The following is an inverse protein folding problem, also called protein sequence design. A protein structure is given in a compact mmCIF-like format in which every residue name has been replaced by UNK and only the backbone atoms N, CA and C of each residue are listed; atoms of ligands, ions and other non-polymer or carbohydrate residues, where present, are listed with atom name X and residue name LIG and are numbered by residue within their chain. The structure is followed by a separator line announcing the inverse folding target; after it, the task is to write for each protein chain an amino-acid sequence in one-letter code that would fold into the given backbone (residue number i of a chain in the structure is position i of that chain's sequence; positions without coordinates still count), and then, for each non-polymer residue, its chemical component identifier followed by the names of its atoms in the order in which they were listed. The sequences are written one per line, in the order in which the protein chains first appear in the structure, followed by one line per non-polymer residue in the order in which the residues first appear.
data_IF_924740514172
#
_entry.id   IF_924740514172
#
_cell.length_a   1.000
_cell.length_b   1.000
_cell.length_c   1.000
_cell.angle_alpha   90.00
_cell.angle_beta   90.00
_cell.angle_gamma   90.00
#
_symmetry.space_group_name_H-M   'P 1'
#
loop_
_entity.id
_entity.type
_entity.pdbx_description
1 polymer ?
#
# COMPACT_ATOMS: atom_id res chain seq x y z
N UNK A 1 11.33 26.83 -9.65
CA UNK A 1 12.06 25.74 -9.90
C UNK A 1 12.86 24.88 -8.45
N UNK A 2 12.75 25.78 -6.96
CA UNK A 2 13.31 25.30 -5.98
C UNK A 2 13.12 24.83 -5.01
N UNK A 3 11.51 24.50 -4.91
CA UNK A 3 10.87 23.41 -4.53
C UNK A 3 10.69 21.97 -4.03
N UNK A 4 10.62 22.04 -5.69
CA UNK A 4 10.95 19.94 -6.03
C UNK A 4 12.80 20.10 -6.09
N UNK A 5 13.43 20.42 -5.89
CA UNK A 5 14.54 19.94 -5.85
C UNK A 5 15.00 19.80 -4.26
N UNK A 6 13.73 20.12 -3.25
CA UNK A 6 14.09 20.02 -1.49
C UNK A 6 13.33 18.73 -1.28
N UNK A 7 12.39 18.45 -1.94
CA UNK A 7 11.87 16.73 -1.85
C UNK A 7 12.47 15.39 -2.64
N UNK A 8 13.50 14.42 -1.35
CA UNK A 8 13.91 13.22 -2.05
C UNK A 8 13.29 12.94 -2.57
N UNK A 9 13.67 11.69 -3.46
CA UNK A 9 12.93 10.68 -4.15
C UNK A 9 12.16 9.50 -3.47
N UNK A 10 12.78 9.62 -2.27
CA UNK A 10 12.17 8.63 -0.86
C UNK A 10 10.80 9.40 -0.85
N UNK A 11 10.58 10.43 -0.41
CA UNK A 11 9.70 11.11 -0.17
C UNK A 11 8.60 11.32 -0.93
N UNK A 12 8.86 11.71 -2.12
CA UNK A 12 8.12 11.51 -3.54
C UNK A 12 6.95 10.58 -3.47
N UNK A 13 7.76 9.36 -3.02
CA UNK A 13 7.42 7.88 -2.96
C UNK A 13 6.35 8.03 -2.01
N UNK A 14 6.77 8.30 -1.30
CA UNK A 14 6.17 7.82 0.55
C UNK A 14 4.71 8.67 0.64
N UNK A 15 5.34 10.16 0.06
CA UNK A 15 3.92 10.90 0.07
C UNK A 15 2.64 10.60 -1.35
N UNK A 16 3.31 10.11 -2.34
CA UNK A 16 2.50 8.92 -3.04
C UNK A 16 1.65 8.12 -2.80
N UNK A 17 2.38 7.16 -2.04
CA UNK A 17 1.86 5.93 -1.81
C UNK A 17 0.60 6.50 -0.47
N UNK A 18 1.19 7.38 0.67
CA UNK A 18 0.73 7.67 1.62
C UNK A 18 -0.71 8.34 1.88
N UNK A 19 -0.83 9.15 0.69
CA UNK A 19 -1.73 10.15 0.54
C UNK A 19 -3.20 8.48 -0.34
N UNK A 20 -2.44 7.82 -1.59
CA UNK A 20 -3.05 6.76 -1.77
C UNK A 20 -3.87 6.30 -1.12
N UNK A 21 -3.04 5.85 -0.14
CA UNK A 21 -3.85 4.58 1.14
C UNK A 21 -4.53 5.14 2.19
N UNK A 22 -4.52 6.22 2.70
CA UNK A 22 -5.13 7.94 3.42
C UNK A 22 -6.46 7.48 2.55
N UNK A 23 -6.64 7.82 1.45
CA UNK A 23 -7.88 7.75 0.32
C UNK A 23 -8.68 6.34 0.14
N UNK A 24 -8.06 5.58 -0.19
CA UNK A 24 -8.19 4.17 0.14
C UNK A 24 -8.85 3.63 1.49
N UNK A 25 -7.90 3.79 2.47
CA UNK A 25 -8.38 3.41 3.57
C UNK A 25 -9.76 3.97 3.72
N UNK A 26 -9.98 5.48 3.88
CA UNK A 26 -10.99 6.05 4.69
C UNK A 26 -12.30 5.68 4.09
N UNK A 27 -12.03 5.47 2.82
CA UNK A 27 -13.27 5.08 1.83
C UNK A 27 -13.38 3.54 1.71
N UNK A 28 -12.74 2.64 2.20
CA UNK A 28 -13.35 0.96 2.87
C UNK A 28 -13.74 1.30 3.99
N UNK A 29 -13.31 2.64 5.02
CA UNK A 29 -14.24 2.12 6.40
C UNK A 29 -15.30 2.92 6.11
N UNK A 30 -15.52 3.85 5.19
CA UNK A 30 -16.81 5.02 5.59
C UNK A 30 -18.15 4.01 4.65
N UNK A 31 -17.49 3.43 3.17
CA UNK A 31 -18.37 3.15 2.52
C UNK A 31 -17.94 1.90 1.80
N UNK A 32 -17.83 0.99 2.84
CA UNK A 32 -17.13 -0.99 2.30
C UNK A 32 -18.09 -1.52 1.01
N UNK A 33 -19.35 -0.81 1.05
CA UNK A 33 -20.08 -1.73 -0.19
C UNK A 33 -19.74 -0.82 -1.62
N UNK A 34 -19.41 0.00 -1.53
CA UNK A 34 -18.51 0.50 -2.88
C UNK A 34 -17.64 0.15 -3.20
N UNK A 35 -16.77 -0.88 -2.57
CA UNK A 35 -15.41 -1.80 -2.76
C UNK A 35 -15.63 -3.47 -3.21
N UNK A 36 -16.89 -4.05 -3.36
CA UNK A 36 -17.44 -5.21 -3.10
C UNK A 36 -17.14 -6.00 -4.79
N UNK A 37 -17.51 -4.61 -5.69
CA UNK A 37 -16.73 -5.13 -6.79
C UNK A 37 -15.20 -5.16 -7.62
N UNK A 38 -14.54 -5.13 -6.17
CA UNK A 38 -13.11 -5.15 -6.24
C UNK A 38 -12.38 -6.58 -5.74
N UNK A 39 -13.36 -6.99 -4.85
CA UNK A 39 -13.40 -8.69 -4.74
C UNK A 39 -14.01 -9.54 -5.73
N UNK A 40 -13.04 -10.85 -5.90
CA UNK A 40 -13.39 -11.86 -6.83
C UNK A 40 -14.73 -12.51 -6.19
N UNK A 41 -15.48 -13.03 -6.74
CA UNK A 41 -17.03 -14.14 -6.37
C UNK A 41 -16.03 -14.96 -5.01
N UNK A 42 -15.07 -16.11 -5.75
CA UNK A 42 -14.53 -16.98 -4.87
C UNK A 42 -14.14 -16.26 -3.37
N UNK A 43 -13.46 -15.17 -3.66
CA UNK A 43 -12.00 -14.61 -2.27
C UNK A 43 -13.44 -14.22 -1.49
N UNK A 44 -14.60 -13.19 -2.30
CA UNK A 44 -15.78 -13.14 -1.04
C UNK A 44 -16.41 -14.49 -0.41
N UNK A 45 -16.60 -15.36 -0.75
CA UNK A 45 -17.10 -16.56 -0.64
C UNK A 45 -16.24 -16.80 1.13
N UNK A 46 -14.80 -16.83 0.23
CA UNK A 46 -13.98 -17.34 1.60
C UNK A 46 -14.35 -16.89 2.70
N UNK A 47 -14.18 -15.61 2.51
CA UNK A 47 -14.32 -13.88 3.46
C UNK A 47 -15.53 -14.53 4.32
N UNK A 48 -16.62 -14.99 3.68
CA UNK A 48 -17.97 -14.67 4.25
C UNK A 48 -18.14 -16.00 5.04
N UNK A 49 -17.14 -16.84 5.24
CA UNK A 49 -17.13 -18.50 6.60
C UNK A 49 -16.70 -17.91 7.33
N UNK A 50 -15.79 -16.84 7.26
CA UNK A 50 -15.31 -16.37 8.56
C UNK A 50 -15.69 -14.88 9.29
N UNK A 51 -15.94 -14.10 8.17
CA UNK A 51 -16.32 -12.63 8.56
C UNK A 51 -17.04 -11.99 7.53
N UNK A 52 -18.19 -11.29 7.80
CA UNK A 52 -18.69 -10.58 7.24
C UNK A 52 -17.84 -9.68 6.06
N UNK A 53 -18.15 -9.81 4.73
CA UNK A 53 -17.00 -8.79 3.79
C UNK A 53 -17.17 -7.23 4.27
N UNK A 54 -18.20 -6.79 4.75
CA UNK A 54 -18.03 -5.25 5.14
C UNK A 54 -17.26 -5.17 6.22
N UNK A 55 -16.98 -6.17 7.50
CA UNK A 55 -16.31 -6.28 8.22
C UNK A 55 -14.59 -6.56 7.88
N UNK A 56 -14.47 -7.26 7.07
CA UNK A 56 -13.24 -7.29 6.37
C UNK A 56 -12.47 -5.98 5.85
N UNK A 57 -13.24 -5.58 4.67
CA UNK A 57 -12.91 -4.09 4.25
C UNK A 57 -13.27 -3.22 4.95
N UNK A 58 -13.49 -2.89 5.95
CA UNK A 58 -13.52 -1.87 7.17
C UNK A 58 -11.90 -1.98 7.87
N UNK A 59 -11.26 -3.42 8.27
CA UNK A 59 -10.23 -4.15 8.52
C UNK A 59 -9.32 -3.92 7.76
N UNK A 60 -9.53 -3.78 6.54
CA UNK A 60 -8.33 -3.51 5.76
C UNK A 60 -8.07 -1.97 5.48
N UNK A 61 -9.13 -1.20 5.53
CA UNK A 61 -9.31 0.06 5.54
C UNK A 61 -8.22 0.86 6.51
N UNK A 62 -8.58 0.36 7.95
CA UNK A 62 -8.22 -0.02 8.90
C UNK A 62 -6.22 0.27 9.05
N UNK A 63 -6.07 -0.84 8.32
CA UNK A 63 -4.94 -1.76 8.02
C UNK A 63 -3.44 -0.40 7.18
N UNK A 64 -4.65 0.34 5.97
CA UNK A 64 -4.60 1.10 5.15
C UNK A 64 -4.13 2.29 5.14
N UNK A 65 -4.98 3.23 6.19
CA UNK A 65 -4.85 4.17 7.33
C UNK A 65 -3.55 3.75 8.10
N UNK A 66 -3.44 2.82 8.72
CA UNK A 66 -2.21 2.67 9.66
C UNK A 66 -0.33 2.91 8.57
N UNK A 67 -0.85 2.21 7.53
CA UNK A 67 0.13 2.37 6.54
C UNK A 67 0.43 3.58 5.82
N UNK A 68 -0.56 4.63 5.75
CA UNK A 68 -0.78 5.70 5.24
C UNK A 68 -0.30 6.63 6.37
N UNK A 69 -0.30 6.92 7.61
CA UNK A 69 0.63 7.02 8.60
C UNK A 69 1.77 6.83 8.52
N UNK A 70 2.33 5.67 8.57
CA UNK A 70 3.67 5.46 8.69
C UNK A 70 4.39 5.99 7.15
N UNK A 71 3.66 5.56 6.10
CA UNK A 71 4.40 6.43 4.93
C UNK A 71 4.55 8.00 5.38
N UNK A 72 3.53 8.79 5.91
CA UNK A 72 3.63 10.31 6.01
C UNK A 72 4.36 10.29 7.40
N UNK A 73 4.93 9.77 8.37
CA UNK A 73 5.70 10.04 9.26
C UNK A 73 7.16 10.15 9.33
N UNK A 74 7.50 11.60 9.39
CA UNK A 74 9.14 11.67 9.25
C UNK A 74 10.17 11.63 10.30
N UNK A 75 9.45 11.24 11.47
CA UNK A 75 10.53 10.80 12.67
C UNK A 75 10.43 9.40 12.65
N UNK A 76 10.01 8.36 11.63
CA UNK A 76 10.02 6.88 12.16
C UNK A 76 11.36 6.41 11.45
N UNK A 77 12.29 5.72 12.02
CA UNK A 77 12.79 4.68 11.17
C UNK A 77 12.69 3.78 10.32
N UNK A 78 13.92 4.12 9.19
CA UNK A 78 14.05 3.32 7.73
C UNK A 78 13.37 2.42 8.14
N UNK A 79 13.96 1.49 8.85
CA UNK A 79 13.70 -0.26 9.14
C UNK A 79 12.19 -0.60 9.18
N UNK A 80 11.32 0.77 9.83
CA UNK A 80 10.09 0.80 10.19
C UNK A 80 9.15 0.67 9.02
N UNK A 81 9.85 1.95 8.21
CA UNK A 81 8.94 1.98 6.75
C UNK A 81 9.28 1.34 5.35
N UNK A 82 10.40 0.47 5.80
CA UNK A 82 10.56 -0.61 4.90
C UNK A 82 10.21 -1.94 5.07
N UNK A 83 9.60 -2.22 6.05
CA UNK A 83 8.43 -3.44 6.46
C UNK A 83 7.32 -2.75 6.12
N UNK A 84 7.13 -1.74 5.89
CA UNK A 84 5.28 -1.08 5.51
C UNK A 84 5.49 -1.23 3.80
N UNK A 85 6.66 -0.57 3.31
CA UNK A 85 6.57 -0.60 1.65
C UNK A 85 6.99 -2.02 1.33
N UNK A 86 7.53 -2.31 1.86
CA UNK A 86 7.34 -4.70 1.44
C UNK A 86 6.10 -4.80 1.37
N UNK A 87 5.24 -4.48 2.78
CA UNK A 87 3.99 -4.97 2.83
C UNK A 87 2.80 -4.57 1.66
N UNK A 88 3.21 -3.21 1.58
CA UNK A 88 2.07 -2.28 0.52
C UNK A 88 2.50 -3.04 -1.19
N UNK A 89 4.19 -3.37 -1.48
CA UNK A 89 4.24 -4.36 -2.78
C UNK A 89 3.67 -5.88 -2.76
N UNK A 90 3.80 -6.20 -1.50
CA UNK A 90 2.85 -7.27 -1.77
C UNK A 90 1.63 -7.27 -1.51
N UNK A 91 0.81 -6.58 -0.95
CA UNK A 91 -0.50 -6.44 -1.42
C UNK A 91 -1.18 -5.39 -2.68
N UNK A 92 -0.32 -4.93 -3.11
CA UNK A 92 -0.53 -4.31 -4.75
C UNK A 92 -0.34 -5.34 -5.73
N UNK A 93 0.77 -6.55 -5.38
CA UNK A 93 0.66 -7.57 -5.58
C UNK A 93 0.05 -8.61 -5.98
N UNK A 94 -0.43 -9.04 -4.78
CA UNK A 94 -1.78 -9.64 -4.39
C UNK A 94 -3.22 -9.58 -5.33
N UNK A 95 -3.37 -7.97 -4.88
CA UNK A 95 -5.00 -7.09 -5.52
C UNK A 95 -4.31 -7.45 -7.11
N UNK A 96 -3.35 -7.09 -7.90
CA UNK A 96 -2.64 -7.51 -9.65
C UNK A 96 -3.25 -9.04 -9.89
N UNK A 97 -2.40 -10.33 -9.24
CA UNK A 97 -2.43 -11.37 -9.33
C UNK A 97 -4.28 -11.86 -9.22
N UNK A 98 -4.94 -11.65 -8.11
CA UNK A 98 -5.87 -11.67 -7.82
C UNK A 98 -7.16 -10.75 -8.81
N UNK A 99 -6.84 -9.18 -9.15
CA UNK A 99 -7.76 -9.21 -10.41
C UNK A 99 -7.73 -9.38 -11.49
N UNK A 100 -6.45 -10.55 -12.09
CA UNK A 100 -6.05 -10.93 -13.27
C UNK A 100 -6.91 -12.01 -13.36
N UNK A 101 -7.31 -12.97 -12.30
CA UNK A 101 -7.83 -14.48 -11.91
C UNK A 101 -9.63 -14.34 -11.68
N UNK A 102 -9.94 -14.61 -12.57
CA UNK A 102 -10.94 -14.27 -13.97
C UNK A 102 -10.24 -13.28 -14.16
N UNK A 103 -9.81 -12.95 -15.63
CA UNK A 103 -9.82 -11.31 -16.51
C UNK A 103 -10.99 -10.84 -16.62
N UNK A 104 -11.67 -10.10 -16.52
CA UNK A 104 -12.96 -9.45 -16.52
C UNK A 104 -12.46 -7.84 -17.12
N UNK A 105 -13.54 -7.58 -17.77
CA UNK A 105 -13.13 -5.91 -18.51
C UNK A 105 -12.79 -4.96 -16.59
N UNK A 106 -14.00 -5.30 -15.89
CA UNK A 106 -14.20 -4.84 -14.54
C UNK A 106 -12.73 -4.46 -13.80
N UNK A 107 -12.27 -5.47 -14.69
CA UNK A 107 -11.04 -5.83 -13.47
C UNK A 107 -9.41 -4.94 -14.42
N UNK A 108 -9.74 -4.27 -15.52
CA UNK A 108 -8.84 -3.36 -16.30
C UNK A 108 -8.37 -2.40 -15.23
N UNK A 109 -9.82 -1.90 -14.80
CA UNK A 109 -9.59 -0.20 -14.34
C UNK A 109 -8.61 -0.67 -12.93
N UNK A 110 -8.18 -1.80 -11.81
CA UNK A 110 -8.16 -2.32 -10.97
C UNK A 110 -6.17 -2.32 -11.71
N UNK A 111 -6.15 -2.94 -12.31
CA UNK A 111 -4.90 -3.55 -13.45
C UNK A 111 -4.17 -2.10 -14.04
N UNK A 112 -4.62 -1.24 -14.37
CA UNK A 112 -4.21 -0.14 -15.26
C UNK A 112 -3.42 0.80 -13.95
N UNK A 113 -4.19 0.80 -12.96
CA UNK A 113 -3.61 1.74 -11.31
C UNK A 113 -2.62 1.17 -11.02
N UNK A 114 -2.83 -0.02 -10.80
CA UNK A 114 -2.16 -0.96 -9.55
C UNK A 114 -0.94 -1.46 -10.01
N UNK A 115 -0.31 -1.28 -11.62
CA UNK A 115 1.01 -1.27 -11.99
C UNK A 115 1.79 -0.58 -12.01
N UNK A 116 1.27 0.77 -11.70
CA UNK A 116 1.98 2.37 -11.59
C UNK A 116 2.45 2.05 -10.16
N UNK A 117 1.19 1.88 -9.28
CA UNK A 117 1.40 1.94 -7.54
C UNK A 117 2.67 0.95 -7.43
N UNK A 118 2.56 -0.72 -7.67
CA UNK A 118 3.56 -1.73 -7.49
C UNK A 118 4.73 -1.29 -7.74
N UNK A 119 5.06 -0.42 -8.76
CA UNK A 119 6.82 0.38 -9.25
C UNK A 119 6.62 1.02 -8.70
N UNK A 120 6.15 2.21 -8.16
CA UNK A 120 5.93 3.32 -6.50
C UNK A 120 6.52 2.33 -5.54
N UNK A 121 5.93 1.38 -5.14
CA UNK A 121 5.92 0.51 -3.86
C UNK A 121 6.94 -0.63 -4.09
N UNK A 122 7.66 -1.03 -4.95
CA UNK A 122 8.63 -2.07 -4.99
C UNK A 122 9.83 -0.52 -5.20
N UNK A 123 10.23 0.38 -5.79
CA UNK A 123 11.42 1.24 -5.79
C UNK A 123 11.38 1.86 -4.66
N UNK A 124 10.65 2.54 -3.60
CA UNK A 124 10.64 2.97 -1.87
C UNK A 124 10.83 1.46 -1.16
N UNK A 125 11.05 0.28 -1.38
CA UNK A 125 11.26 -0.60 -1.27
C UNK A 125 12.49 -0.80 -1.06
N UNK A 126 12.79 -0.80 -2.53
CA UNK A 126 14.41 -1.04 -2.79
C UNK A 126 15.26 0.40 -2.48
N UNK A 127 14.81 0.90 -2.00
CA UNK A 127 15.94 2.25 -1.83
C UNK A 127 16.18 2.60 -0.13
N UNK A 128 14.74 1.83 0.94
CA UNK A 128 14.81 1.81 1.89
C UNK A 128 15.79 0.29 2.35
N UNK A 129 15.45 -0.75 1.90
CA UNK A 129 16.56 -1.76 1.82
C UNK A 129 18.15 -1.52 1.95
N UNK A 130 18.59 -0.42 1.08
CA UNK A 130 20.06 -0.39 0.75
C UNK A 130 20.31 0.82 1.78
N UNK A 131 18.97 1.89 2.22
CA UNK A 131 19.33 2.15 3.74
C UNK A 131 19.49 2.20 4.81
N UNK A 132 19.10 0.99 5.07
CA UNK A 132 18.79 0.36 6.27
C UNK A 132 19.99 -0.66 6.36
N UNK A 133 20.61 -1.51 5.55
CA UNK A 133 21.92 -1.86 5.25
C UNK A 133 23.48 -0.97 5.46
N UNK A 134 22.94 0.23 5.45
CA UNK A 134 24.34 1.36 5.43
C UNK A 134 24.68 1.15 6.95
N UNK A 135 26.01 1.26 7.32
CA UNK A 135 26.57 1.16 8.62
C UNK A 135 26.70 2.79 9.30
N UNK A 136 26.18 3.75 8.89
CA UNK A 136 25.50 4.93 10.13
C UNK A 136 24.76 4.93 10.25
N UNK A 137 23.66 3.89 10.05
CA UNK A 137 22.05 3.63 10.31
C UNK A 137 22.53 2.41 11.21
N UNK A 138 23.10 1.95 11.11
CA UNK A 138 23.83 0.55 12.18
C UNK A 138 24.37 0.71 13.23
N UNK A 139 25.45 1.46 13.04
CA UNK A 139 26.01 2.35 13.80
C UNK A 139 25.68 3.33 15.26
N UNK A 140 24.28 3.98 14.74
CA UNK A 140 23.62 5.10 15.71
C UNK A 140 22.56 4.01 16.63
N UNK A 141 23.31 3.13 16.36
CA UNK A 141 22.15 1.77 17.86
C UNK A 141 22.37 1.45 18.59
N UNK A 142 24.26 1.38 18.51
CA UNK A 142 24.89 0.91 20.06
C UNK A 142 25.06 2.57 20.87
#
# INVERSE_FOLDING_TARGET
MSFLNKIGVEWSLRLGLGIMYLYSGFDLMKHPGSWHWALPYWLSGWIEQVVAVNTYLRVQGFIEILMALIFLAWFLKPKIVFWVALLSTLELFGILVLAFIPFKEANFLITFRDIGLLGASLALTGLLWKKSESPAVRNATI
#
